data_IF_546705689857
#
_entry.id   IF_546705689857
#
_cell.length_a   1.000
_cell.length_b   1.000
_cell.length_c   1.000
_cell.angle_alpha   90.00
_cell.angle_beta   90.00
_cell.angle_gamma   90.00
#
_symmetry.space_group_name_H-M   'P 1'
#
loop_
_entity.id
_entity.type
_entity.pdbx_description
1 polymer ?
#
# COMPACT_ATOMS: atom_id res chain seq x y z
N UNK A 1 -20.85 -29.28 -4.66
CA UNK A 1 -20.69 -27.90 -4.74
C UNK A 1 -22.06 -27.88 -3.67
N UNK A 2 -21.50 -26.22 -3.08
CA UNK A 2 -22.54 -25.93 -2.20
C UNK A 2 -23.53 -25.32 -2.74
N UNK A 3 -24.86 -25.65 -2.07
CA UNK A 3 -26.26 -25.86 -2.11
C UNK A 3 -26.71 -24.33 -1.44
N UNK A 4 -26.06 -24.29 -0.68
CA UNK A 4 -26.48 -23.07 0.03
C UNK A 4 -25.42 -22.00 0.83
N UNK A 5 -25.70 -20.82 0.19
CA UNK A 5 -24.88 -19.95 0.39
C UNK A 5 -25.46 -18.63 0.79
N UNK A 6 -24.69 -18.14 2.57
CA UNK A 6 -24.85 -16.67 2.71
C UNK A 6 -23.87 -16.33 2.27
N UNK A 7 -24.33 -14.87 1.41
CA UNK A 7 -23.78 -13.75 0.33
C UNK A 7 -23.60 -13.09 1.92
N UNK A 8 -22.47 -12.03 2.51
CA UNK A 8 -21.94 -11.06 3.78
C UNK A 8 -21.62 -10.02 2.37
N UNK A 9 -22.62 -8.47 2.82
CA UNK A 9 -22.49 -7.22 2.17
C UNK A 9 -21.54 -6.30 3.21
N UNK A 10 -20.39 -6.04 2.64
CA UNK A 10 -19.92 -4.25 3.12
C UNK A 10 -20.85 -3.35 3.89
N UNK A 11 -20.67 -2.91 5.18
CA UNK A 11 -21.55 -1.18 4.94
C UNK A 11 -20.65 -0.20 5.11
N UNK A 12 -20.41 -0.51 3.40
CA UNK A 12 -20.15 1.12 3.15
C UNK A 12 -18.75 0.81 2.42
N UNK A 13 -17.63 1.29 1.63
CA UNK A 13 -16.44 1.02 1.02
C UNK A 13 -16.39 2.32 0.27
N UNK A 14 -14.94 2.26 -0.46
CA UNK A 14 -14.06 3.19 -1.40
C UNK A 14 -14.77 2.64 -2.46
N UNK A 15 -15.27 3.75 -2.89
CA UNK A 15 -16.26 4.29 -4.04
C UNK A 15 -15.61 4.60 -5.36
N UNK A 16 -14.23 4.24 -5.26
CA UNK A 16 -13.30 4.68 -6.61
C UNK A 16 -13.65 4.58 -7.64
N UNK A 17 -14.53 3.26 -7.90
CA UNK A 17 -14.61 2.80 -9.30
C UNK A 17 -15.51 3.23 -9.77
N UNK A 18 -16.30 4.17 -9.05
CA UNK A 18 -18.40 4.30 -9.45
C UNK A 18 -17.89 5.51 -10.00
N UNK A 19 -17.14 6.78 -10.28
CA UNK A 19 -17.23 7.84 -11.23
C UNK A 19 -16.74 6.98 -12.46
N UNK A 20 -15.91 6.10 -12.80
CA UNK A 20 -15.51 5.29 -13.80
C UNK A 20 -16.10 4.38 -14.56
N UNK A 21 -17.37 3.97 -13.67
CA UNK A 21 -18.21 3.27 -13.84
C UNK A 21 -19.42 3.86 -14.70
N UNK A 22 -20.14 5.24 -14.12
CA UNK A 22 -21.16 6.53 -14.28
C UNK A 22 -20.39 7.11 -15.71
N UNK A 23 -19.14 7.23 -16.05
CA UNK A 23 -18.54 8.12 -17.40
C UNK A 23 -18.17 6.86 -18.13
N UNK A 24 -18.06 5.55 -18.40
CA UNK A 24 -18.21 4.62 -19.33
C UNK A 24 -19.70 4.10 -19.46
N UNK A 25 -20.60 4.20 -18.86
CA UNK A 25 -22.35 4.24 -19.14
C UNK A 25 -22.86 5.38 -19.70
N UNK A 26 -22.46 6.19 -19.24
CA UNK A 26 -22.62 7.87 -20.54
C UNK A 26 -21.98 7.18 -21.69
N UNK A 27 -20.74 6.72 -21.70
CA UNK A 27 -19.83 7.00 -23.33
C UNK A 27 -20.83 5.78 -23.64
N UNK A 28 -20.90 4.94 -23.00
CA UNK A 28 -22.21 3.36 -23.96
C UNK A 28 -23.39 4.33 -24.82
N UNK A 29 -23.95 4.86 -24.04
CA UNK A 29 -25.26 5.52 -24.63
C UNK A 29 -25.26 6.68 -25.31
N UNK A 30 -23.76 7.33 -25.59
CA UNK A 30 -23.74 8.30 -26.52
C UNK A 30 -22.91 7.79 -27.77
N UNK A 31 -21.93 6.75 -28.11
CA UNK A 31 -21.27 6.40 -28.95
C UNK A 31 -21.86 5.24 -29.33
N UNK A 32 -22.68 4.97 -29.09
CA UNK A 32 -23.59 3.23 -29.45
C UNK A 32 -22.37 2.07 -29.02
N UNK A 33 -21.26 2.11 -28.02
CA UNK A 33 -20.33 1.45 -27.65
C UNK A 33 -21.07 0.31 -27.39
N UNK A 34 -20.76 -1.77 -27.36
CA UNK A 34 -20.92 -2.28 -26.60
C UNK A 34 -21.22 -1.98 -24.77
N UNK A 35 -21.82 -2.26 -23.68
CA UNK A 35 -21.49 -2.48 -22.70
C UNK A 35 -20.15 -2.59 -22.64
N UNK A 36 -19.53 -2.35 -20.89
CA UNK A 36 -18.27 -2.87 -20.21
C UNK A 36 -18.03 -3.49 -20.36
N UNK A 37 -16.98 -4.19 -20.93
CA UNK A 37 -16.60 -5.56 -20.60
C UNK A 37 -16.48 -6.47 -19.64
N UNK A 38 -16.84 -7.58 -19.46
CA UNK A 38 -16.72 -8.02 -17.43
C UNK A 38 -15.98 -8.06 -17.05
N UNK A 39 -14.86 -8.14 -18.07
CA UNK A 39 -13.13 -8.26 -16.92
C UNK A 39 -13.42 -7.15 -16.73
N UNK A 40 -13.74 -5.45 -16.87
CA UNK A 40 -13.78 -4.55 -16.33
C UNK A 40 -14.23 -4.26 -15.37
N UNK A 41 -16.06 -4.63 -15.21
CA UNK A 41 -16.46 -4.96 -14.03
C UNK A 41 -16.21 -5.39 -13.17
N UNK A 42 -15.16 -6.99 -13.42
CA UNK A 42 -14.32 -8.05 -12.54
C UNK A 42 -13.58 -7.37 -10.80
N UNK A 43 -12.63 -6.44 -12.27
CA UNK A 43 -11.31 -5.84 -11.71
C UNK A 43 -11.52 -4.79 -10.99
N UNK A 44 -13.16 -3.59 -11.14
CA UNK A 44 -13.09 -2.90 -10.61
C UNK A 44 -13.90 -3.40 -9.12
N UNK A 45 -14.22 -4.69 -8.71
CA UNK A 45 -15.07 -5.46 -7.69
C UNK A 45 -13.37 -5.64 -6.75
N UNK A 46 -12.49 -6.27 -7.69
CA UNK A 46 -11.30 -6.36 -6.75
C UNK A 46 -10.46 -5.58 -6.22
N UNK A 47 -10.52 -3.59 -6.99
CA UNK A 47 -10.07 -2.86 -6.75
C UNK A 47 -10.62 -2.39 -5.68
N UNK A 48 -12.28 -2.48 -5.78
CA UNK A 48 -13.21 -2.52 -4.37
C UNK A 48 -12.58 -2.55 -3.30
N UNK A 49 -12.58 -3.78 -3.21
CA UNK A 49 -12.31 -4.60 -2.01
C UNK A 49 -11.07 -4.42 -1.16
N UNK A 50 -9.49 -4.13 -2.27
CA UNK A 50 -8.68 -3.98 -2.00
C UNK A 50 -8.33 -2.76 -0.93
N UNK A 51 -8.78 -1.95 -1.51
CA UNK A 51 -9.32 -0.46 -1.16
C UNK A 51 -9.56 -0.42 0.35
N UNK A 52 -10.39 -1.27 0.37
CA UNK A 52 -11.20 -1.36 1.78
C UNK A 52 -10.07 -2.14 2.75
N UNK A 53 -9.70 -3.19 2.19
CA UNK A 53 -8.79 -4.15 3.19
C UNK A 53 -7.16 -3.05 3.33
N UNK A 54 -7.36 -2.19 2.43
CA UNK A 54 -5.85 -0.88 2.89
C UNK A 54 -6.42 -0.13 3.85
N UNK A 55 -7.38 0.36 3.61
CA UNK A 55 -8.22 1.04 4.86
C UNK A 55 -8.46 0.57 6.33
N UNK A 56 -8.19 -0.61 6.29
CA UNK A 56 -8.39 -1.50 8.05
C UNK A 56 -7.09 -1.81 8.11
N UNK A 57 -6.19 -2.35 7.08
CA UNK A 57 -4.82 -2.27 7.21
C UNK A 57 -4.24 -1.48 8.03
N UNK A 58 -4.28 -0.34 7.09
CA UNK A 58 -4.20 0.99 7.56
C UNK A 58 -4.12 1.44 9.40
N UNK A 59 -5.79 1.53 9.68
CA UNK A 59 -6.59 1.55 10.96
C UNK A 59 -5.35 0.58 12.01
N UNK A 60 -5.40 -0.64 11.71
CA UNK A 60 -5.07 -2.01 12.37
C UNK A 60 -3.45 -1.55 12.53
N UNK A 61 -2.56 -1.22 11.80
CA UNK A 61 -1.29 -1.17 11.70
C UNK A 61 -0.99 0.23 12.69
N UNK A 62 -1.77 0.93 12.30
CA UNK A 62 -1.40 2.72 13.50
C UNK A 62 -1.66 2.39 14.50
N UNK A 63 -3.11 1.87 15.29
CA UNK A 63 -3.14 1.19 16.58
C UNK A 63 -2.46 0.40 16.97
N UNK A 64 -1.70 -0.53 16.43
CA UNK A 64 -0.94 -1.86 16.91
C UNK A 64 1.03 -0.92 16.80
N UNK A 65 1.21 0.12 16.10
CA UNK A 65 1.94 0.85 16.56
C UNK A 65 2.04 1.70 17.65
N UNK A 66 1.09 2.47 17.78
CA UNK A 66 0.98 3.67 18.64
C UNK A 66 1.06 2.28 20.03
N UNK A 67 0.49 1.68 20.20
CA UNK A 67 -0.06 0.53 21.24
C UNK A 67 1.75 0.31 21.49
N UNK A 68 2.50 -0.56 20.54
CA UNK A 68 3.97 -0.90 20.68
C UNK A 68 4.71 0.47 21.07
N UNK A 69 4.51 1.55 20.89
CA UNK A 69 5.59 2.70 20.68
C UNK A 69 5.40 2.97 22.50
N UNK A 70 4.07 3.12 22.47
CA UNK A 70 3.80 3.19 24.32
C UNK A 70 4.36 2.36 24.83
N UNK A 71 4.02 1.00 24.82
CA UNK A 71 4.94 0.84 25.53
C UNK A 71 6.25 0.44 25.93
N UNK A 72 7.08 0.61 24.84
CA UNK A 72 8.39 0.64 24.58
C UNK A 72 8.74 1.46 25.72
N UNK A 73 8.10 3.16 25.19
CA UNK A 73 8.43 3.76 26.03
C UNK A 73 8.20 4.20 27.01
N UNK A 74 7.15 3.16 27.86
CA UNK A 74 7.25 3.09 29.16
C UNK A 74 8.17 2.35 30.16
N UNK A 75 8.58 1.10 29.26
CA UNK A 75 9.50 0.26 29.81
C UNK A 75 11.19 0.11 29.40
N UNK A 76 11.89 1.77 28.82
CA UNK A 76 12.60 1.63 28.54
C UNK A 76 13.54 1.95 30.15
N UNK A 77 14.68 1.99 29.92
CA UNK A 77 16.19 1.71 30.79
C UNK A 77 16.87 2.21 30.01
N UNK A 78 17.92 2.75 30.85
CA UNK A 78 19.34 3.42 30.37
C UNK A 78 19.95 2.17 29.31
N UNK A 79 19.70 0.80 29.93
CA UNK A 79 20.39 -0.44 29.50
C UNK A 79 20.16 -1.23 28.37
N UNK A 80 18.50 -0.48 28.11
CA UNK A 80 17.91 -0.71 26.78
C UNK A 80 18.85 0.06 25.77
N UNK A 81 19.04 0.71 25.55
CA UNK A 81 19.71 2.13 24.77
C UNK A 81 21.01 1.60 24.02
N UNK A 82 21.16 0.68 22.59
CA UNK A 82 22.74 0.42 21.91
C UNK A 82 22.90 2.11 21.62
N UNK A 83 24.42 2.30 21.82
CA UNK A 83 25.46 3.08 20.92
C UNK A 83 26.11 2.32 20.51
N UNK A 84 26.76 3.44 19.67
CA UNK A 84 27.92 2.69 18.97
C UNK A 84 29.22 2.70 19.90
N UNK A 85 29.79 1.01 20.09
CA UNK A 85 30.56 1.04 20.89
C UNK A 85 30.23 0.66 22.47
N UNK A 86 28.95 0.66 22.64
CA UNK A 86 28.51 0.34 23.68
C UNK A 86 27.02 -0.51 23.51
N UNK A 87 26.89 -2.17 23.66
CA UNK A 87 26.33 -2.96 24.08
C UNK A 87 25.05 -2.62 24.60
N UNK A 88 23.63 -2.46 24.27
CA UNK A 88 22.29 -2.89 25.19
C UNK A 88 21.93 -3.96 25.53
N UNK A 89 20.98 -4.44 25.61
CA UNK A 89 20.03 -5.04 26.17
C UNK A 89 18.73 -5.23 25.57
N UNK A 90 18.47 -6.12 25.03
CA UNK A 90 16.87 -6.26 23.92
C UNK A 90 15.98 -6.04 24.96
N UNK A 91 14.87 -4.95 25.10
CA UNK A 91 14.07 -4.60 25.81
C UNK A 91 12.91 -5.68 25.35
N UNK A 92 12.67 -6.75 26.86
CA UNK A 92 11.11 -7.55 26.50
C UNK A 92 9.90 -6.77 25.84
N UNK A 93 9.40 -6.82 25.34
CA UNK A 93 7.96 -6.33 25.11
C UNK A 93 6.92 -7.78 24.79
N UNK A 94 5.79 -7.35 24.26
CA UNK A 94 4.70 -8.34 24.13
C UNK A 94 5.01 -8.71 23.17
N UNK A 95 4.67 -10.09 22.75
CA UNK A 95 5.17 -11.17 21.52
C UNK A 95 3.90 -10.70 20.40
N UNK A 96 2.49 -10.47 20.89
CA UNK A 96 1.33 -10.81 20.51
C UNK A 96 1.40 -9.53 19.89
N UNK A 97 1.53 -8.25 20.63
CA UNK A 97 1.83 -7.02 19.91
C UNK A 97 3.01 -6.73 18.99
N UNK A 98 4.09 -7.46 19.19
CA UNK A 98 5.28 -7.62 18.29
C UNK A 98 4.67 -8.20 16.85
N UNK A 99 3.96 -9.36 16.78
CA UNK A 99 3.70 -10.29 15.46
C UNK A 99 2.61 -9.72 14.73
N UNK A 100 1.72 -8.83 15.97
CA UNK A 100 0.42 -7.77 14.88
C UNK A 100 0.82 -7.44 14.28
N UNK A 101 1.95 -6.14 14.89
CA UNK A 101 2.40 -4.96 14.19
C UNK A 101 3.27 -5.78 12.68
N UNK A 102 4.16 -6.86 12.95
CA UNK A 102 4.74 -7.60 11.44
C UNK A 102 3.77 -7.75 10.55
N UNK A 103 2.69 -8.39 11.13
CA UNK A 103 1.23 -9.41 10.44
C UNK A 103 0.66 -8.01 9.46
N UNK A 104 0.43 -7.01 10.50
CA UNK A 104 -0.34 -6.26 9.48
C UNK A 104 0.53 -4.89 9.08
N UNK A 105 1.76 -5.19 8.94
CA UNK A 105 2.99 -3.80 7.69
C UNK A 105 2.91 -5.21 6.95
N UNK A 106 2.80 -6.49 6.67
CA UNK A 106 3.01 -7.21 5.55
C UNK A 106 1.50 -7.74 4.90
N UNK A 107 0.53 -7.69 5.63
CA UNK A 107 -1.11 -7.42 4.99
C UNK A 107 -1.05 -5.79 3.81
N UNK A 108 -0.74 -4.73 4.61
CA UNK A 108 -0.83 -3.24 3.65
C UNK A 108 0.11 -3.85 2.76
N UNK A 109 1.45 -4.12 2.84
CA UNK A 109 2.15 -4.09 1.26
C UNK A 109 1.65 -5.01 0.22
N UNK A 110 1.28 -6.08 0.48
CA UNK A 110 0.58 -7.24 0.00
C UNK A 110 -0.33 -6.56 -0.72
N UNK A 111 -1.35 -6.71 0.23
CA UNK A 111 -2.20 -5.65 -0.80
C UNK A 111 -2.33 -4.18 -1.29
N UNK A 112 -1.47 -3.54 -1.28
CA UNK A 112 -1.23 -2.40 -2.04
C UNK A 112 -0.64 -2.39 -2.98
N UNK A 113 0.29 -3.71 -3.38
CA UNK A 113 1.20 -4.45 -4.25
C UNK A 113 -0.02 -4.61 -5.57
N UNK A 114 -1.13 -5.73 -4.44
CA UNK A 114 -1.98 -6.50 -5.88
C UNK A 114 -2.74 -5.15 -6.07
N UNK A 115 -3.48 -3.96 -5.34
CA UNK A 115 -4.66 -3.01 -5.54
C UNK A 115 -3.36 -2.11 -6.73
N UNK A 116 -2.37 -2.03 -6.73
CA UNK A 116 -1.71 -1.20 -7.91
C UNK A 116 -1.99 -2.34 -9.30
N UNK A 117 -1.38 -3.50 -9.13
CA UNK A 117 -1.60 -4.25 -10.32
C UNK A 117 -2.40 -3.99 -11.25
N UNK A 118 -4.24 -4.49 -10.15
CA UNK A 118 -5.35 -4.68 -10.96
C UNK A 118 -5.63 -2.76 -11.26
N UNK A 119 -5.51 -1.93 -10.65
CA UNK A 119 -5.57 -0.67 -11.00
C UNK A 119 -4.67 -0.27 -12.74
N UNK A 120 -3.28 -1.22 -12.46
CA UNK A 120 -3.04 -1.48 -13.97
C UNK A 120 -3.68 -1.71 -15.23
N UNK A 121 -4.22 -3.08 -14.65
CA UNK A 121 -5.03 -4.16 -15.84
C UNK A 121 -6.11 -3.05 -15.61
N UNK A 122 -6.57 -2.31 -15.00
CA UNK A 122 -8.07 -1.54 -14.91
C UNK A 122 -7.66 -0.09 -16.17
N UNK A 123 -6.52 0.45 -15.91
CA UNK A 123 -6.53 1.24 -17.03
C UNK A 123 -5.99 0.83 -18.45
N UNK A 124 -5.63 -0.28 -18.38
CA UNK A 124 -5.26 -1.09 -20.19
C UNK A 124 -6.43 -1.61 -20.67
N UNK A 125 -7.81 -1.51 -19.97
CA UNK A 125 -8.77 -2.45 -20.33
C UNK A 125 -9.86 -1.18 -20.72
N UNK A 126 -9.53 -0.09 -19.91
CA UNK A 126 -10.48 1.18 -19.76
C UNK A 126 -10.10 1.43 -21.15
N UNK A 127 -8.51 1.77 -21.54
CA UNK A 127 -8.55 2.04 -22.64
C UNK A 127 -8.59 1.32 -24.17
N UNK A 128 -8.42 0.25 -24.03
CA UNK A 128 -8.86 -0.57 -25.08
C UNK A 128 -10.35 -0.58 -25.10
N UNK A 129 -11.28 -0.52 -24.42
CA UNK A 129 -12.42 -0.30 -24.53
C UNK A 129 -13.02 0.72 -25.44
N UNK A 130 -12.48 2.27 -25.07
CA UNK A 130 -12.19 3.52 -26.12
C UNK A 130 -11.93 3.72 -27.07
N UNK A 131 -11.43 2.53 -27.52
CA UNK A 131 -10.23 2.28 -29.14
C UNK A 131 -8.98 2.57 -28.91
N UNK A 132 -8.58 2.53 -28.00
CA UNK A 132 -7.09 3.35 -27.81
C UNK A 132 -6.30 2.85 -26.74
N UNK A 133 -6.30 1.64 -27.26
CA UNK A 133 -5.18 0.63 -26.25
C UNK A 133 -3.62 1.22 -26.09
N UNK A 134 -3.02 1.42 -24.76
CA UNK A 134 -2.04 1.46 -24.55
C UNK A 134 -0.75 0.07 -24.09
N UNK A 135 0.39 0.46 -24.53
CA UNK A 135 1.47 -0.63 -24.07
C UNK A 135 1.44 -0.30 -22.48
N UNK A 136 2.79 -1.21 -22.31
CA UNK A 136 3.50 -0.63 -20.81
C UNK A 136 4.40 -0.08 -20.52
N UNK A 137 5.00 0.41 -21.70
CA UNK A 137 5.72 1.84 -21.77
C UNK A 137 4.96 2.86 -21.87
N UNK A 138 3.63 3.10 -22.78
CA UNK A 138 3.04 3.84 -22.87
C UNK A 138 2.40 4.35 -21.38
N UNK A 139 1.72 3.44 -20.56
CA UNK A 139 1.30 3.56 -19.01
C UNK A 139 1.98 3.64 -18.05
N UNK A 140 3.72 3.93 -18.14
CA UNK A 140 4.34 4.19 -17.43
C UNK A 140 4.98 5.43 -18.02
N UNK A 141 4.77 5.41 -18.67
CA UNK A 141 4.98 7.12 -19.36
C UNK A 141 3.64 8.16 -18.28
N UNK A 142 2.99 7.47 -18.62
CA UNK A 142 1.58 8.51 -18.35
C UNK A 142 1.64 8.21 -16.84
N UNK A 143 1.28 7.77 -16.32
CA UNK A 143 1.43 7.47 -14.51
C UNK A 143 3.02 8.00 -14.15
N UNK A 144 3.77 8.27 -14.69
CA UNK A 144 5.02 8.65 -14.13
C UNK A 144 5.39 10.56 -14.53
N UNK A 145 4.33 11.32 -15.50
CA UNK A 145 4.04 12.25 -16.12
C UNK A 145 3.08 12.90 -15.16
N UNK A 146 2.13 12.26 -14.52
CA UNK A 146 1.24 12.56 -13.60
C UNK A 146 2.12 12.90 -11.83
N UNK A 147 2.74 12.03 -11.98
CA UNK A 147 3.67 11.84 -10.81
C UNK A 147 4.64 13.22 -10.23
N UNK A 148 5.34 13.44 -11.61
CA UNK A 148 6.55 14.07 -11.44
C UNK A 148 5.59 15.83 -11.50
N UNK A 149 4.46 15.80 -11.92
CA UNK A 149 3.76 17.23 -11.62
C UNK A 149 3.53 17.24 -10.61
N UNK A 150 3.13 16.19 -9.32
CA UNK A 150 2.63 16.49 -8.60
C UNK A 150 3.76 16.05 -7.18
N UNK A 151 5.36 16.19 -7.84
CA UNK A 151 6.51 16.50 -7.01
C UNK A 151 6.93 14.81 -6.93
N UNK A 152 6.50 13.85 -6.99
CA UNK A 152 6.72 12.75 -6.45
C UNK A 152 7.75 11.86 -7.58
N UNK A 153 8.69 11.26 -7.10
CA UNK A 153 9.64 10.90 -7.87
C UNK A 153 9.55 9.62 -8.41
N UNK A 154 9.11 9.87 -9.67
CA UNK A 154 9.00 8.56 -10.53
C UNK A 154 9.27 6.93 -10.22
N UNK A 155 10.45 6.82 -9.55
CA UNK A 155 10.68 5.33 -9.06
C UNK A 155 10.18 4.91 -7.62
N UNK A 156 9.05 5.18 -7.73
CA UNK A 156 8.37 4.97 -6.21
C UNK A 156 7.66 4.06 -6.67
N UNK A 157 7.18 3.34 -7.35
CA UNK A 157 7.25 1.76 -7.67
C UNK A 157 8.18 1.32 -7.63
N UNK A 158 9.14 1.13 -7.37
CA UNK A 158 10.69 0.65 -7.20
C UNK A 158 10.93 0.88 -5.75
N UNK A 159 10.38 1.29 -4.84
CA UNK A 159 10.17 1.87 -3.52
C UNK A 159 9.37 1.05 -2.96
N UNK A 160 8.16 0.63 -3.48
CA UNK A 160 7.26 -0.78 -3.19
C UNK A 160 7.44 -1.85 -3.26
N UNK A 161 8.49 -1.94 -4.57
CA UNK A 161 9.10 -2.92 -4.57
C UNK A 161 9.90 -3.53 -4.04
N UNK A 162 11.07 -2.75 -3.57
CA UNK A 162 11.85 -3.02 -2.53
C UNK A 162 11.27 -3.31 -1.26
N UNK A 163 10.31 -2.42 -0.47
CA UNK A 163 9.82 -2.77 0.66
C UNK A 163 9.56 -4.02 0.46
N UNK A 164 8.40 -4.89 -0.81
CA UNK A 164 7.73 -5.76 -0.31
C UNK A 164 8.68 -6.73 -0.55
N UNK A 165 9.63 -6.48 -1.18
CA UNK A 165 10.88 -7.57 -1.78
C UNK A 165 11.94 -7.77 0.19
N UNK A 166 11.63 -6.51 0.94
CA UNK A 166 12.53 -6.41 2.32
C UNK A 166 11.84 -6.98 3.09
N UNK A 167 10.65 -6.93 3.15
CA UNK A 167 9.44 -7.41 3.97
C UNK A 167 8.99 -8.74 4.15
N UNK A 168 8.89 -9.14 2.53
CA UNK A 168 8.34 -11.01 2.18
C UNK A 168 9.40 -11.83 2.24
N UNK A 169 11.05 -11.26 2.31
CA UNK A 169 11.65 -12.04 1.39
C UNK A 169 13.65 -12.35 2.14
N UNK A 170 13.42 -10.62 2.34
CA UNK A 170 14.66 -10.50 3.40
C UNK A 170 15.42 -10.06 4.75
N UNK A 171 14.00 -9.91 5.35
CA UNK A 171 13.37 -9.63 6.63
C UNK A 171 13.51 -11.24 7.88
N UNK A 172 14.49 -11.13 8.70
CA UNK A 172 14.42 -11.48 9.65
C UNK A 172 13.35 -10.94 11.01
N UNK A 173 12.52 -9.72 10.27
CA UNK A 173 11.62 -8.66 10.68
C UNK A 173 11.74 -8.40 11.90
N UNK A 174 13.04 -8.52 12.79
CA UNK A 174 13.02 -7.45 13.87
C UNK A 174 13.09 -6.56 14.30
N UNK A 175 11.81 -5.81 15.22
CA UNK A 175 11.82 -4.77 15.19
C UNK A 175 12.78 -3.78 16.58
N UNK A 176 13.10 -2.80 15.83
CA UNK A 176 13.21 -1.86 16.68
C UNK A 176 13.26 -0.38 16.41
N UNK A 177 13.21 0.56 17.30
CA UNK A 177 13.27 1.90 17.39
C UNK A 177 14.30 2.92 16.84
N UNK A 178 14.11 3.56 16.17
CA UNK A 178 15.20 4.69 16.08
C UNK A 178 14.82 5.59 16.99
N UNK A 179 15.77 5.98 18.23
CA UNK A 179 15.47 6.84 18.89
C UNK A 179 16.06 8.00 19.07
N UNK A 180 16.48 8.29 18.18
CA UNK A 180 17.80 9.74 18.13
C UNK A 180 16.77 11.10 17.87
N UNK A 181 15.91 10.59 17.16
CA UNK A 181 14.98 11.99 17.31
C UNK A 181 13.74 11.77 18.28
N UNK A 182 13.12 12.63 18.81
CA UNK A 182 11.58 12.21 20.11
C UNK A 182 10.40 12.24 19.15
N UNK A 183 10.61 11.80 17.81
CA UNK A 183 9.76 11.24 17.04
C UNK A 183 9.75 9.93 16.42
N UNK A 184 10.22 8.72 17.17
CA UNK A 184 10.89 7.66 17.25
C UNK A 184 9.71 7.06 16.27
N UNK A 185 10.68 6.41 15.05
CA UNK A 185 10.39 5.67 13.80
C UNK A 185 10.64 3.99 14.29
N UNK A 186 9.78 3.46 13.68
CA UNK A 186 10.15 1.55 13.46
C UNK A 186 10.65 1.40 12.99
N UNK A 187 11.72 0.21 13.06
CA UNK A 187 12.75 -0.11 11.88
C UNK A 187 13.01 -1.20 11.97
N UNK A 188 11.99 -2.17 10.76
CA UNK A 188 12.58 -3.38 10.21
C UNK A 188 13.91 -4.23 9.90
N UNK A 189 14.91 -4.60 11.02
CA UNK A 189 16.11 -5.27 10.83
C UNK A 189 16.08 -6.87 9.54
N UNK A 190 17.02 -6.59 9.20
CA UNK A 190 17.70 -7.93 8.28
C UNK A 190 17.94 -9.10 9.42
N UNK A 191 18.88 -8.87 10.35
CA UNK A 191 19.33 -9.63 11.24
C UNK A 191 19.07 -8.77 12.38
N UNK A 192 19.57 -9.20 13.99
CA UNK A 192 19.74 -8.85 15.17
C UNK A 192 21.61 -7.90 14.68
N UNK A 193 21.17 -6.84 14.43
CA UNK A 193 22.36 -5.37 14.47
C UNK A 193 21.81 -4.51 15.40
N UNK A 194 22.60 -4.02 16.28
CA UNK A 194 23.10 -3.26 17.26
C UNK A 194 22.76 -1.68 16.79
N UNK A 195 23.29 -1.27 15.84
CA UNK A 195 23.42 -0.18 15.17
C UNK A 195 23.04 -0.07 13.74
N UNK A 196 21.77 -0.06 13.39
CA UNK A 196 21.71 -1.02 11.77
C UNK A 196 22.08 0.57 10.48
N UNK A 197 22.98 -0.01 9.25
CA UNK A 197 23.20 1.44 8.13
C UNK A 197 21.70 1.17 7.47
N UNK A 198 21.68 1.84 6.35
CA UNK A 198 20.32 1.96 5.53
C UNK A 198 20.11 0.57 4.53
N UNK A 199 21.23 -0.08 4.39
CA UNK A 199 21.33 -1.70 3.59
C UNK A 199 20.43 -2.26 4.39
N UNK A 200 20.68 -2.26 6.41
CA UNK A 200 20.44 -3.47 6.76
C UNK A 200 18.78 -3.31 7.62
N UNK A 201 18.16 -2.02 7.34
CA UNK A 201 16.64 -1.54 8.07
C UNK A 201 15.62 -1.28 6.78
N UNK A 202 14.67 -1.42 6.84
CA UNK A 202 13.48 -0.63 6.39
C UNK A 202 12.89 -0.07 7.38
N UNK A 203 12.54 1.29 7.41
CA UNK A 203 12.02 2.13 8.32
C UNK A 203 10.57 2.46 7.86
N UNK A 204 9.55 2.44 8.89
CA UNK A 204 8.35 2.67 8.67
C UNK A 204 8.07 3.87 8.18
N UNK A 205 8.63 5.01 8.34
CA UNK A 205 8.29 6.36 7.69
C UNK A 205 8.37 6.29 6.07
N UNK A 206 9.42 5.66 5.60
CA UNK A 206 9.26 4.76 4.13
C UNK A 206 8.36 4.50 3.79
N UNK A 207 7.31 3.38 4.48
CA UNK A 207 5.92 2.83 4.09
C UNK A 207 4.90 3.78 4.44
N UNK A 208 4.98 4.67 4.71
CA UNK A 208 3.84 5.85 4.82
C UNK A 208 4.01 6.73 3.71
N UNK A 209 5.03 7.36 3.22
CA UNK A 209 5.61 7.92 1.83
C UNK A 209 5.02 7.12 0.70
N UNK A 210 5.31 5.81 0.82
CA UNK A 210 4.86 4.85 -0.15
C UNK A 210 3.28 4.76 -0.01
N UNK A 211 2.39 4.97 1.29
CA UNK A 211 0.86 5.36 0.86
C UNK A 211 0.48 6.17 0.54
N UNK A 212 1.20 7.52 0.79
CA UNK A 212 0.96 9.11 0.29
C UNK A 212 1.29 8.73 -1.21
N UNK A 213 1.98 8.47 -1.61
CA UNK A 213 2.50 8.40 -3.21
C UNK A 213 1.24 7.67 -3.88
N UNK A 214 1.22 5.92 -2.86
CA UNK A 214 -0.29 5.25 -4.16
C UNK A 214 -1.61 6.16 -4.13
N UNK A 215 -1.49 6.92 -2.62
CA UNK A 215 -3.36 7.63 -2.71
C UNK A 215 -2.71 8.76 -3.92
N UNK A 216 -2.02 9.53 -3.85
CA UNK A 216 -1.65 10.72 -5.27
C UNK A 216 -1.97 9.89 -6.86
N UNK A 217 -1.70 8.06 -6.56
CA UNK A 217 -1.66 7.68 -8.16
C UNK A 217 -2.85 7.76 -8.27
N UNK A 218 -3.80 6.99 -7.79
CA UNK A 218 -4.69 6.50 -7.04
C UNK A 218 -5.77 7.42 -7.83
N UNK A 219 -5.52 8.63 -7.03
CA UNK A 219 -6.48 9.75 -7.54
C UNK A 219 -5.98 10.06 -9.06
N UNK A 220 -5.03 10.50 -9.49
CA UNK A 220 -4.78 10.68 -10.73
C UNK A 220 -5.18 10.21 -11.74
N UNK A 221 -4.95 8.57 -11.59
CA UNK A 221 -5.89 7.49 -12.60
C UNK A 221 -6.98 7.64 -12.50
N UNK A 222 -7.85 7.88 -11.42
CA UNK A 222 -9.40 8.18 -12.03
C UNK A 222 -9.99 9.35 -12.55
N UNK A 223 -9.20 10.17 -12.06
CA UNK A 223 -9.35 11.60 -13.09
C UNK A 223 -9.06 11.43 -14.53
N UNK A 224 -7.75 11.03 -14.95
CA UNK A 224 -7.56 10.49 -16.08
C UNK A 224 -8.52 9.04 -17.09
N UNK A 225 -9.00 8.59 -16.58
CA UNK A 225 -9.95 7.58 -16.89
C UNK A 225 -11.33 7.98 -16.74
N UNK A 226 -11.66 8.93 -15.87
CA UNK A 226 -13.03 9.92 -16.38
C UNK A 226 -13.02 10.72 -17.42
N UNK A 227 -11.94 11.37 -17.36
CA UNK A 227 -11.66 12.44 -18.74
C UNK A 227 -11.45 11.54 -19.96
N UNK A 228 -11.33 10.46 -19.95
CA UNK A 228 -10.75 9.36 -21.25
C UNK A 228 -12.38 9.09 -21.68
N UNK A 229 -13.38 8.84 -20.59
CA UNK A 229 -14.41 8.75 -21.07
C UNK A 229 -15.27 9.52 -21.12
N UNK A 230 -15.12 10.68 -20.56
CA UNK A 230 -15.78 12.47 -21.08
C UNK A 230 -16.25 12.70 -22.61
#
# INVERSE_FOLDING_TARGET
MPTQILHLSELGGAQWVLPVYAKANAWHSQHGQPPLPTVVTQLGLHISIRLNLLHWATIRLNGNLKALKSKASAAKLPQHVFFPGKPGVALPIDNELKYLVIADMHLFITELDACIDHLKVFMHEIHAYVGKPIDDAMRIAIINGWMQKRGIDPRWFGRLAHCRNFVAHKGALYLAFDITRPDWDLLLLKENVQIPTPAQCFRLSALVQIHKDFAACKQALQDHLVDLLA
#
